data_IF_334621968518
#
_entry.id   IF_334621968518
#
_cell.length_a   1.000
_cell.length_b   1.000
_cell.length_c   1.000
_cell.angle_alpha   90.00
_cell.angle_beta   90.00
_cell.angle_gamma   90.00
#
_symmetry.space_group_name_H-M   'P 1'
#
loop_
_entity.id
_entity.type
_entity.pdbx_description
1 polymer ?
#
# COMPACT_ATOMS: atom_id res chain seq x y z
N UNK A 1 -2.68 38.09 4.18
CA UNK A 1 -2.61 36.58 3.88
C UNK A 1 -1.36 35.93 5.03
N UNK A 2 -1.78 34.70 5.37
CA UNK A 2 -0.64 33.97 6.42
C UNK A 2 0.41 33.21 5.54
N UNK A 3 2.11 33.65 5.99
CA UNK A 3 2.72 32.96 5.20
C UNK A 3 2.66 31.22 4.88
N UNK A 4 2.95 31.30 4.04
CA UNK A 4 2.54 29.61 3.68
C UNK A 4 3.52 28.82 4.51
N UNK A 5 3.06 27.45 5.36
CA UNK A 5 3.74 26.97 5.88
C UNK A 5 5.01 25.95 5.38
N UNK A 6 6.10 26.37 5.54
CA UNK A 6 7.52 25.97 5.38
C UNK A 6 7.13 24.13 5.81
N UNK A 7 7.87 23.48 5.12
CA UNK A 7 8.30 22.13 5.41
C UNK A 7 9.40 21.33 5.21
N UNK A 8 9.92 21.10 5.67
CA UNK A 8 11.41 20.13 4.72
C UNK A 8 11.51 18.77 6.03
N UNK A 9 11.11 18.08 4.30
CA UNK A 9 11.46 16.50 4.78
C UNK A 9 13.18 16.15 4.53
N UNK A 10 13.37 15.36 5.59
CA UNK A 10 14.70 15.31 5.42
C UNK A 10 14.79 13.51 5.11
N UNK A 11 15.49 12.84 4.29
CA UNK A 11 15.27 11.81 3.73
C UNK A 11 14.60 11.88 2.45
N UNK A 12 15.16 10.71 1.33
CA UNK A 12 14.23 10.54 0.81
C UNK A 12 13.91 9.48 0.28
N UNK A 13 14.04 8.60 -0.55
CA UNK A 13 13.27 6.97 -0.36
C UNK A 13 12.03 6.82 -0.98
N UNK A 14 11.22 6.04 -0.53
CA UNK A 14 9.97 5.77 -0.33
C UNK A 14 9.17 6.61 0.72
N UNK A 15 9.66 6.93 1.59
CA UNK A 15 8.74 7.63 2.98
C UNK A 15 8.82 8.94 2.24
N UNK A 16 10.32 9.35 1.92
CA UNK A 16 10.57 10.76 1.44
C UNK A 16 9.69 11.45 0.58
N UNK A 17 9.33 11.12 -0.70
CA UNK A 17 9.34 10.88 -1.88
C UNK A 17 7.72 10.73 -2.44
N UNK A 18 6.87 9.78 -1.41
CA UNK A 18 5.25 9.88 -0.97
C UNK A 18 4.69 11.24 -0.02
N UNK A 19 5.71 10.99 0.96
CA UNK A 19 5.83 12.98 1.64
C UNK A 19 5.23 13.84 0.83
N UNK A 20 5.89 14.16 0.37
CA UNK A 20 6.44 15.49 -0.75
C UNK A 20 5.30 14.88 -1.23
N UNK A 21 4.95 14.20 -2.52
CA UNK A 21 3.91 13.83 -3.42
C UNK A 21 2.64 14.34 -2.86
N UNK A 22 2.41 13.28 -1.88
CA UNK A 22 1.26 13.61 -0.88
C UNK A 22 0.97 15.09 -0.83
N UNK A 23 2.37 15.58 -0.23
CA UNK A 23 2.00 17.30 0.32
C UNK A 23 1.67 18.31 -0.81
N UNK A 24 2.47 18.20 -2.09
CA UNK A 24 2.49 18.26 -3.38
C UNK A 24 1.07 18.38 -3.83
N UNK A 25 0.33 17.39 -3.81
CA UNK A 25 -0.81 17.29 -4.91
C UNK A 25 -2.04 17.70 -4.33
N UNK A 26 -2.01 17.50 -2.57
CA UNK A 26 -3.70 17.45 -2.32
C UNK A 26 -3.67 18.95 -1.57
N UNK A 27 -2.54 19.81 -0.68
CA UNK A 27 -2.32 21.11 -0.48
C UNK A 27 -2.44 22.26 -1.50
N UNK A 28 -3.09 23.26 -1.46
CA UNK A 28 -2.55 24.31 -2.74
C UNK A 28 -1.27 24.72 -2.16
N UNK A 29 -0.99 25.43 -3.64
CA UNK A 29 0.60 25.86 -3.31
C UNK A 29 0.81 27.07 -2.66
N UNK A 30 -0.49 28.20 -2.25
CA UNK A 30 -0.40 29.28 -1.59
C UNK A 30 -0.35 28.85 -0.40
N UNK A 31 -0.59 27.63 0.18
CA UNK A 31 -0.49 26.94 1.47
C UNK A 31 0.61 26.42 1.93
N UNK A 32 1.90 26.20 1.11
CA UNK A 32 3.03 25.27 1.34
C UNK A 32 4.28 26.03 0.26
N UNK A 33 5.56 25.52 1.29
CA UNK A 33 6.37 25.41 0.93
C UNK A 33 7.40 24.31 1.12
N UNK A 34 7.13 23.12 0.39
CA UNK A 34 8.09 21.56 0.58
C UNK A 34 9.27 21.69 -0.06
N UNK A 35 10.21 21.18 0.87
CA UNK A 35 11.75 21.42 0.83
C UNK A 35 12.35 19.96 0.73
N UNK A 36 12.71 18.93 -0.05
CA UNK A 36 13.23 17.58 0.36
C UNK A 36 14.40 17.76 0.39
N UNK A 37 15.01 17.50 1.63
CA UNK A 37 16.72 17.05 1.33
C UNK A 37 17.25 15.50 1.64
N UNK A 38 17.93 14.83 0.33
CA UNK A 38 18.02 13.75 0.08
C UNK A 38 19.65 13.77 -0.25
N UNK A 39 20.30 12.23 0.29
CA UNK A 39 22.19 12.04 0.06
C UNK A 39 21.96 11.45 -1.22
N UNK A 40 22.80 11.58 -2.60
CA UNK A 40 23.02 10.20 -3.65
C UNK A 40 24.15 9.46 -2.77
N UNK A 41 24.68 9.31 -2.06
CA UNK A 41 25.20 8.41 -1.01
C UNK A 41 24.24 7.42 -1.14
N UNK A 42 22.98 7.40 -0.38
CA UNK A 42 21.91 6.34 0.27
C UNK A 42 20.77 5.83 -0.99
N UNK A 43 21.46 4.95 -1.82
CA UNK A 43 20.55 4.43 -3.02
C UNK A 43 19.61 3.55 -1.92
N UNK A 44 18.22 3.08 -2.89
CA UNK A 44 17.04 1.77 -2.46
C UNK A 44 18.30 0.73 -2.96
N UNK A 45 17.78 -0.10 -2.18
CA UNK A 45 18.25 -1.74 -2.71
C UNK A 45 17.26 -2.51 -3.81
N UNK A 46 17.41 -2.67 -4.67
CA UNK A 46 16.29 -3.16 -5.99
C UNK A 46 15.57 -4.21 -5.10
N UNK A 47 15.35 -4.41 -4.12
CA UNK A 47 14.45 -5.56 -3.44
C UNK A 47 12.79 -5.49 -3.99
N UNK A 48 12.04 -6.47 -4.22
CA UNK A 48 11.34 -5.92 -4.24
C UNK A 48 9.94 -5.70 -3.35
N UNK A 49 9.20 -5.03 -3.35
CA UNK A 49 7.99 -4.64 -2.49
C UNK A 49 7.04 -5.29 -2.60
N UNK A 50 6.18 -5.79 -1.50
CA UNK A 50 4.96 -6.24 -1.73
C UNK A 50 3.90 -4.89 -1.00
N UNK A 51 2.70 -4.70 -1.72
CA UNK A 51 1.93 -3.56 -1.26
C UNK A 51 0.55 -4.31 -0.20
N UNK A 52 -0.40 -3.18 -0.20
CA UNK A 52 -1.86 -3.47 0.34
C UNK A 52 -2.27 -3.01 -1.01
N UNK A 53 -3.70 -3.16 -0.88
CA UNK A 53 -4.66 -2.68 -2.01
C UNK A 53 -4.79 -1.10 -1.33
N UNK A 54 -4.84 -0.31 -0.69
CA UNK A 54 -4.88 1.09 -0.43
C UNK A 54 -3.55 1.73 -1.15
N UNK A 55 -2.52 1.07 -1.91
CA UNK A 55 -1.86 1.80 -2.88
C UNK A 55 -2.29 2.59 -4.24
N UNK A 56 -3.57 1.93 -3.98
CA UNK A 56 -4.38 2.31 -5.22
C UNK A 56 -4.73 3.83 -5.12
N UNK A 57 -5.65 3.90 -3.70
CA UNK A 57 -6.09 5.35 -3.63
C UNK A 57 -5.02 5.95 -2.70
N UNK A 58 -3.89 5.75 -2.11
CA UNK A 58 -3.38 6.68 -3.06
C UNK A 58 -2.57 7.63 -4.12
N UNK A 59 -2.36 6.66 -4.92
CA UNK A 59 -1.61 6.74 -6.02
C UNK A 59 -3.29 7.75 -7.02
N UNK A 60 -4.16 7.31 -6.60
CA UNK A 60 -5.60 8.16 -7.41
C UNK A 60 -5.60 9.66 -6.53
N UNK A 61 -4.79 10.06 -5.31
CA UNK A 61 -5.19 11.12 -4.34
C UNK A 61 -3.68 11.78 -5.07
N UNK A 62 -3.16 11.56 -5.52
CA UNK A 62 -1.77 12.26 -5.95
C UNK A 62 -1.88 12.13 -7.39
N UNK A 63 -2.85 11.76 -8.24
CA UNK A 63 -3.00 11.90 -9.72
C UNK A 63 -2.16 11.61 -10.45
N UNK A 64 -1.43 9.56 -10.19
CA UNK A 64 -0.86 8.80 -10.39
C UNK A 64 -1.76 8.07 -11.06
N UNK A 65 -1.19 7.90 -12.62
CA UNK A 65 -1.71 7.14 -13.07
C UNK A 65 -1.85 5.23 -12.87
N UNK A 66 -2.46 4.70 -12.45
CA UNK A 66 -1.60 3.09 -12.45
C UNK A 66 -0.69 2.05 -13.32
N UNK A 67 -1.26 2.40 -14.55
CA UNK A 67 -0.93 1.59 -15.56
C UNK A 67 0.38 2.18 -15.89
N UNK A 68 0.49 3.56 -15.48
CA UNK A 68 2.06 4.23 -16.01
C UNK A 68 2.83 3.53 -14.46
N UNK A 69 2.15 3.85 -13.41
CA UNK A 69 3.16 3.79 -12.23
C UNK A 69 3.65 1.96 -12.09
N UNK A 70 2.69 0.87 -12.85
CA UNK A 70 3.30 -0.12 -12.73
C UNK A 70 4.36 -0.13 -13.87
N UNK A 71 4.17 -0.03 -15.14
CA UNK A 71 5.34 -0.17 -16.04
C UNK A 71 6.09 0.71 -15.58
N UNK A 72 6.82 2.03 -14.84
CA UNK A 72 7.76 2.87 -14.16
C UNK A 72 8.73 1.90 -13.22
N UNK A 73 8.42 0.98 -12.76
CA UNK A 73 7.88 0.30 -11.53
C UNK A 73 8.57 -1.14 -11.67
N UNK A 74 8.00 -1.51 -12.81
CA UNK A 74 8.11 -3.40 -13.40
C UNK A 74 7.28 -3.79 -12.16
N UNK A 75 6.42 -3.37 -11.55
CA UNK A 75 5.17 -4.21 -10.78
C UNK A 75 4.06 -5.08 -11.27
N UNK A 76 3.45 -6.10 -10.64
CA UNK A 76 3.03 -7.29 -10.62
C UNK A 76 1.62 -7.14 -9.74
N UNK A 77 1.03 -7.75 -9.81
CA UNK A 77 -0.59 -8.20 -9.07
C UNK A 77 -0.27 -8.76 -8.14
N UNK A 78 -0.84 -8.50 -6.85
CA UNK A 78 -0.80 -8.99 -5.59
C UNK A 78 -2.01 -9.47 -5.15
N UNK A 79 -2.62 -11.09 -5.07
CA UNK A 79 -4.12 -11.48 -4.93
C UNK A 79 -4.05 -11.53 -3.21
N UNK A 80 -2.77 -12.63 -2.58
CA UNK A 80 -3.60 -12.93 -1.57
C UNK A 80 -1.06 -13.17 -1.21
N UNK A 81 -1.18 -13.32 0.75
CA UNK A 81 -0.33 -13.84 0.66
C UNK A 81 -0.07 -15.24 1.29
N UNK A 82 0.58 -15.71 0.72
CA UNK A 82 0.79 -17.79 1.01
C UNK A 82 1.73 -17.76 1.86
N UNK A 83 1.50 -18.31 3.03
CA UNK A 83 1.99 -18.79 4.36
C UNK A 83 2.30 -20.49 3.59
N UNK A 84 3.81 -20.47 3.90
CA UNK A 84 3.45 -22.57 3.92
C UNK A 84 4.71 -22.44 5.50
N UNK A 85 4.21 -23.56 5.37
CA UNK A 85 5.35 -24.17 7.17
C UNK A 85 5.19 -23.44 7.79
N UNK A 86 4.35 -22.73 8.21
CA UNK A 86 4.35 -21.88 9.22
C UNK A 86 3.27 -22.65 10.67
N UNK A 87 2.49 -23.47 9.98
CA UNK A 87 1.47 -24.48 11.16
C UNK A 87 2.43 -25.81 11.45
N UNK A 88 2.94 -26.18 10.15
CA UNK A 88 3.62 -28.01 9.99
C UNK A 88 4.22 -27.72 8.90
N UNK A 89 5.71 -28.71 9.04
CA UNK A 89 6.06 -28.50 7.44
C UNK A 89 5.07 -29.48 6.68
N UNK A 90 4.87 -29.17 5.80
CA UNK A 90 4.19 -29.66 4.41
C UNK A 90 3.13 -29.01 4.13
N UNK A 91 2.65 -28.16 5.22
CA UNK A 91 1.19 -26.96 5.39
C UNK A 91 1.42 -25.75 4.74
N UNK A 92 0.03 -25.21 3.94
CA UNK A 92 0.06 -24.26 3.18
C UNK A 92 -1.35 -23.94 3.41
N UNK A 93 -1.20 -21.96 3.46
CA UNK A 93 -2.59 -21.58 3.36
C UNK A 93 -2.18 -20.28 2.64
N UNK A 94 -3.52 -19.41 2.22
CA UNK A 94 -3.63 -18.25 1.61
C UNK A 94 -4.05 -17.25 2.31
N UNK A 95 -3.75 -16.09 2.73
CA UNK A 95 -4.49 -14.77 3.71
C UNK A 95 -4.73 -14.30 2.28
N UNK A 96 -5.87 -13.93 1.70
CA UNK A 96 -6.08 -13.06 0.35
C UNK A 96 -6.73 -12.10 0.77
N UNK A 97 -6.33 -11.12 -0.25
CA UNK A 97 -7.49 -9.38 -0.18
C UNK A 97 -8.73 -9.69 -0.27
N UNK A 98 -9.62 -9.07 -0.23
CA UNK A 98 -11.18 -8.85 0.02
C UNK A 98 -11.75 -9.86 0.82
N UNK A 99 -13.15 -10.07 0.63
CA UNK A 99 -14.17 -10.92 1.64
C UNK A 99 -14.32 -12.09 1.95
N UNK A 100 -14.42 -13.43 2.07
CA UNK A 100 -14.88 -14.53 1.81
C UNK A 100 -15.95 -14.57 2.23
N UNK A 101 -17.25 -15.18 0.95
CA UNK A 101 -18.50 -15.64 1.60
C UNK A 101 -19.25 -14.01 1.63
N UNK A 102 -20.53 -14.93 1.91
CA UNK A 102 -21.39 -13.55 2.27
C UNK A 102 -21.73 -14.35 3.83
N UNK A 103 -22.63 -13.22 4.74
CA UNK A 103 -23.38 -13.24 5.97
C UNK A 103 -24.43 -14.57 5.13
N UNK A 104 -25.44 -15.33 5.84
CA UNK A 104 -25.76 -16.43 5.99
C UNK A 104 -26.94 -16.26 6.88
N UNK A 105 -28.18 -15.48 6.86
CA UNK A 105 -29.68 -14.94 7.77
C UNK A 105 -28.92 -14.37 9.03
N UNK A 106 -27.61 -13.22 9.03
CA UNK A 106 -27.00 -12.72 9.38
C UNK A 106 -25.98 -13.13 9.99
N UNK A 107 -25.74 -14.29 9.74
CA UNK A 107 -24.00 -15.12 11.03
C UNK A 107 -23.38 -15.38 9.74
N UNK A 108 -22.25 -14.55 9.79
CA UNK A 108 -20.76 -14.72 9.09
C UNK A 108 -20.46 -16.04 8.45
N UNK A 109 -19.86 -15.58 7.39
CA UNK A 109 -19.79 -17.15 6.18
C UNK A 109 -18.67 -18.15 7.14
N UNK A 110 -17.65 -17.64 7.76
CA UNK A 110 -17.11 -18.59 8.65
C UNK A 110 -17.60 -19.32 9.60
N UNK A 111 -18.53 -19.43 10.14
CA UNK A 111 -18.97 -20.16 10.63
C UNK A 111 -19.92 -20.91 10.33
N UNK A 112 -20.88 -20.79 9.42
CA UNK A 112 -21.20 -21.84 8.04
C UNK A 112 -20.39 -22.73 7.60
N UNK A 113 -19.21 -22.57 7.21
CA UNK A 113 -17.97 -23.09 6.56
C UNK A 113 -17.46 -24.24 7.58
N UNK A 114 -16.85 -23.85 8.86
CA UNK A 114 -16.86 -24.18 10.20
C UNK A 114 -17.64 -25.79 9.96
N UNK A 115 -18.90 -25.20 10.59
CA UNK A 115 -20.54 -26.28 10.51
C UNK A 115 -19.93 -27.35 9.75
N UNK A 116 -20.02 -27.15 8.53
CA UNK A 116 -20.58 -27.79 7.42
C UNK A 116 -18.95 -28.95 7.56
N UNK A 117 -17.43 -28.25 7.70
CA UNK A 117 -15.98 -28.72 7.53
C UNK A 117 -16.25 -30.17 8.86
N UNK A 118 -17.47 -29.79 9.88
CA UNK A 118 -17.49 -31.11 11.20
C UNK A 118 -18.56 -32.10 10.82
N UNK A 119 -19.20 -31.60 9.77
CA UNK A 119 -19.91 -32.74 9.04
C UNK A 119 -19.86 -33.89 8.55
#
# INVERSE_FOLDING_TARGET
MAQPLEVVIVGGGTAGWMTAAALTSVVRPEFRRVRLIESDQIGTVGVGEATLPQMKDFNDWIGVIESEMMRETNATFKLAIEFRDWGFKGSSYLHPFGAHGQPISGVAFHQHWLRAAQA
#
